data_IF_401452465732
#
_entry.id   IF_401452465732
#
_cell.length_a   1.000
_cell.length_b   1.000
_cell.length_c   1.000
_cell.angle_alpha   90.00
_cell.angle_beta   90.00
_cell.angle_gamma   90.00
#
_symmetry.space_group_name_H-M   'P 1'
#
loop_
_entity.id
_entity.type
_entity.pdbx_description
1 polymer ?
#
# COMPACT_ATOMS: atom_id res chain seq x y z
N UNK A 1 -15.57 -31.29 -55.73
CA UNK A 1 -15.73 -29.82 -56.59
C UNK A 1 -17.04 -29.10 -55.84
N UNK A 2 -17.30 -28.40 -55.11
CA UNK A 2 -18.21 -27.90 -54.18
C UNK A 2 -18.14 -26.10 -54.61
N UNK A 3 -19.08 -25.28 -55.21
CA UNK A 3 -19.10 -24.29 -55.65
C UNK A 3 -19.31 -23.47 -53.99
N UNK A 4 -18.58 -22.22 -53.76
CA UNK A 4 -19.13 -21.56 -53.17
C UNK A 4 -18.60 -19.93 -53.85
N UNK A 5 -20.14 -19.52 -54.05
CA UNK A 5 -20.24 -18.64 -54.52
C UNK A 5 -19.98 -16.85 -53.72
N UNK A 6 -18.75 -16.07 -53.45
CA UNK A 6 -18.90 -14.57 -53.40
C UNK A 6 -19.32 -14.24 -54.05
N UNK A 7 -20.40 -13.50 -53.36
CA UNK A 7 -21.32 -12.30 -53.94
C UNK A 7 -20.74 -11.32 -53.15
N UNK A 8 -20.03 -10.39 -54.05
CA UNK A 8 -19.32 -8.66 -53.10
C UNK A 8 -20.48 -7.88 -53.73
N UNK A 9 -21.43 -7.59 -52.61
CA UNK A 9 -22.14 -6.55 -52.76
C UNK A 9 -21.63 -5.36 -52.16
N UNK A 10 -20.51 -4.40 -52.84
CA UNK A 10 -20.57 -2.85 -52.58
C UNK A 10 -21.81 -2.24 -53.01
N UNK A 11 -22.18 -1.61 -51.88
CA UNK A 11 -23.04 -0.04 -51.09
C UNK A 11 -22.01 0.49 -50.61
N UNK A 12 -21.65 1.97 -51.16
CA UNK A 12 -21.28 2.82 -50.36
C UNK A 12 -22.70 3.71 -49.92
N UNK A 13 -22.10 4.15 -48.72
CA UNK A 13 -23.48 5.03 -48.54
C UNK A 13 -22.61 6.47 -47.28
N UNK A 14 -22.28 7.29 -47.81
CA UNK A 14 -22.45 8.69 -47.75
C UNK A 14 -21.50 8.49 -46.02
N UNK A 15 -20.40 9.25 -45.24
CA UNK A 15 -20.34 9.71 -44.36
C UNK A 15 -21.14 10.73 -44.33
N UNK A 16 -21.77 11.02 -43.30
CA UNK A 16 -22.55 12.18 -42.56
C UNK A 16 -21.93 12.44 -40.90
N UNK A 17 -21.17 13.11 -40.79
CA UNK A 17 -20.58 13.55 -39.70
C UNK A 17 -21.64 13.76 -38.58
N UNK A 18 -21.93 13.09 -38.17
CA UNK A 18 -23.06 13.45 -36.88
C UNK A 18 -22.30 13.66 -35.45
N UNK A 19 -21.75 14.50 -35.19
CA UNK A 19 -21.16 14.47 -34.09
C UNK A 19 -22.20 14.76 -32.90
N UNK A 20 -22.61 13.46 -32.20
CA UNK A 20 -22.99 13.62 -30.89
C UNK A 20 -22.17 14.26 -29.75
N UNK A 21 -21.89 15.45 -29.21
CA UNK A 21 -21.91 15.88 -28.01
C UNK A 21 -22.63 14.87 -27.06
N UNK A 22 -21.70 13.89 -26.90
CA UNK A 22 -22.76 12.86 -25.49
C UNK A 22 -22.40 13.87 -24.17
N UNK A 23 -23.52 14.83 -23.57
CA UNK A 23 -23.45 14.86 -22.76
C UNK A 23 -22.89 13.84 -21.55
N UNK A 24 -21.84 13.96 -21.31
CA UNK A 24 -20.87 13.18 -20.33
C UNK A 24 -21.10 13.68 -18.63
N UNK A 25 -21.69 14.19 -18.54
CA UNK A 25 -21.91 15.19 -16.98
C UNK A 25 -23.34 15.10 -16.40
N UNK A 26 -23.96 14.26 -16.43
CA UNK A 26 -25.23 14.27 -15.96
C UNK A 26 -25.59 12.39 -14.90
N UNK A 27 -24.88 11.59 -14.88
CA UNK A 27 -24.60 10.56 -14.45
C UNK A 27 -23.69 10.33 -13.29
N UNK A 28 -23.73 10.96 -12.59
CA UNK A 28 -23.06 11.12 -11.18
C UNK A 28 -23.95 11.13 -9.92
N UNK A 29 -25.70 10.22 -10.31
CA UNK A 29 -25.87 10.08 -8.83
C UNK A 29 -25.66 9.04 -7.96
N UNK A 30 -24.39 9.30 -7.32
CA UNK A 30 -23.97 8.88 -6.21
C UNK A 30 -25.28 8.54 -5.21
N UNK A 31 -25.83 7.04 -5.11
CA UNK A 31 -26.91 6.21 -3.69
C UNK A 31 -26.18 7.42 -3.06
N UNK A 32 -27.14 8.37 -2.48
CA UNK A 32 -27.22 9.08 -1.08
C UNK A 32 -27.84 7.99 -0.07
N UNK A 33 -27.63 7.29 0.45
CA UNK A 33 -28.45 6.46 1.52
C UNK A 33 -28.66 7.29 2.67
N UNK A 34 -29.76 8.41 2.66
CA UNK A 34 -30.10 9.21 3.89
C UNK A 34 -30.60 8.21 5.12
N UNK A 35 -29.94 8.16 6.14
CA UNK A 35 -30.03 7.68 7.28
C UNK A 35 -30.11 8.71 8.26
N UNK A 36 -31.26 8.86 9.17
CA UNK A 36 -31.51 9.96 9.84
C UNK A 36 -31.26 11.15 9.85
N UNK A 37 -31.82 11.32 8.60
CA UNK A 37 -31.55 12.86 8.44
C UNK A 37 -31.21 13.90 8.31
N UNK A 38 -29.41 13.39 8.62
CA UNK A 38 -28.69 14.18 8.32
C UNK A 38 -27.91 14.17 7.00
N UNK A 39 -27.99 15.14 5.96
CA UNK A 39 -27.92 15.15 4.55
C UNK A 39 -26.07 14.95 4.85
N UNK A 40 -25.75 13.62 4.00
CA UNK A 40 -24.54 13.33 4.03
C UNK A 40 -23.43 13.67 3.68
N UNK A 41 -22.26 14.38 4.68
CA UNK A 41 -21.52 15.45 4.31
C UNK A 41 -20.52 15.07 3.54
N UNK A 42 -20.32 15.62 2.38
CA UNK A 42 -18.88 14.59 1.21
C UNK A 42 -17.63 14.98 2.53
N UNK A 43 -17.53 14.05 2.80
CA UNK A 43 -15.72 14.23 3.64
C UNK A 43 -15.19 14.45 3.01
N UNK A 44 -15.01 14.60 1.69
CA UNK A 44 -13.86 14.21 0.62
C UNK A 44 -13.50 16.14 0.49
N UNK A 45 -14.64 16.58 0.38
CA UNK A 45 -13.88 18.36 0.11
C UNK A 45 -12.37 19.02 0.54
N UNK A 46 -11.88 19.74 0.04
CA UNK A 46 -10.57 19.70 0.81
C UNK A 46 -10.45 20.94 2.22
N UNK A 47 -11.87 21.23 1.82
CA UNK A 47 -12.10 22.59 2.79
C UNK A 47 -12.48 21.80 4.20
N UNK A 48 -12.86 20.38 4.47
CA UNK A 48 -12.92 19.67 5.60
C UNK A 48 -11.94 19.02 6.58
N UNK A 49 -10.92 18.98 6.18
CA UNK A 49 -9.74 18.17 6.42
C UNK A 49 -8.22 19.47 6.67
N UNK A 50 -8.91 20.50 5.80
CA UNK A 50 -7.55 21.17 6.11
C UNK A 50 -7.74 22.41 7.50
N UNK A 51 -7.58 22.21 8.82
CA UNK A 51 -7.28 23.07 9.80
C UNK A 51 -7.31 22.03 10.70
N UNK A 52 -6.51 22.90 12.36
CA UNK A 52 -6.94 22.66 13.39
C UNK A 52 -7.80 23.10 13.90
N UNK A 53 -9.07 23.11 13.22
CA UNK A 53 -10.37 23.44 13.97
C UNK A 53 -10.95 23.02 15.37
N UNK A 54 -10.45 23.34 16.15
CA UNK A 54 -11.14 23.30 17.12
C UNK A 54 -12.86 23.79 17.37
N UNK A 55 -13.58 23.59 16.17
CA UNK A 55 -14.71 24.06 15.85
C UNK A 55 -15.71 22.73 16.94
N UNK A 56 -15.53 23.22 18.30
CA UNK A 56 -17.22 22.48 18.98
C UNK A 56 -18.66 23.17 18.41
N UNK A 57 -18.50 22.32 17.29
CA UNK A 57 -20.17 22.21 16.35
C UNK A 57 -20.59 21.28 17.64
N UNK A 58 -22.18 21.67 18.12
CA UNK A 58 -22.72 21.28 18.64
C UNK A 58 -23.88 20.33 17.56
N UNK A 59 -23.33 18.69 17.87
CA UNK A 59 -24.74 17.64 17.51
C UNK A 59 -23.77 16.73 16.45
N UNK A 60 -22.91 16.76 15.98
CA UNK A 60 -21.73 15.65 15.34
C UNK A 60 -21.75 14.50 15.99
N UNK A 61 -22.67 13.25 15.52
CA UNK A 61 -22.21 11.90 16.37
C UNK A 61 -20.70 11.90 16.44
N UNK A 62 -19.70 12.16 16.81
CA UNK A 62 -18.38 11.84 16.94
C UNK A 62 -18.08 9.39 16.72
N UNK A 63 -18.71 9.23 16.47
CA UNK A 63 -18.90 7.71 16.76
C UNK A 63 -18.91 7.28 15.21
N UNK A 64 -18.93 7.39 14.13
CA UNK A 64 -18.49 6.78 12.73
C UNK A 64 -17.43 6.28 12.88
N UNK A 65 -17.46 5.12 12.92
CA UNK A 65 -15.79 3.76 13.37
C UNK A 65 -15.45 3.93 11.51
N UNK A 66 -16.43 4.30 10.56
CA UNK A 66 -15.55 3.73 9.14
C UNK A 66 -15.65 4.66 8.33
N UNK A 67 -14.50 5.01 7.89
CA UNK A 67 -14.68 6.11 6.51
C UNK A 67 -14.18 5.04 5.27
N UNK A 68 -15.40 4.46 4.34
CA UNK A 68 -15.47 3.94 3.14
C UNK A 68 -15.24 4.98 1.86
N UNK A 69 -13.82 5.23 1.17
CA UNK A 69 -13.63 5.31 -0.13
C UNK A 69 -14.46 4.40 -1.46
N UNK A 70 -15.67 4.21 -1.57
CA UNK A 70 -16.45 3.32 -2.75
C UNK A 70 -16.02 4.42 -4.13
N UNK A 71 -15.38 4.27 -4.94
CA UNK A 71 -15.25 5.33 -6.28
C UNK A 71 -15.71 6.22 -6.19
N UNK A 72 -15.20 7.18 -4.99
CA UNK A 72 -14.90 8.47 -4.97
C UNK A 72 -13.31 8.55 -5.16
N UNK A 73 -12.78 9.71 -5.93
CA UNK A 73 -11.49 10.49 -6.36
C UNK A 73 -10.82 11.09 -5.13
N UNK A 74 -10.35 10.82 -4.15
CA UNK A 74 -9.89 11.52 -3.51
C UNK A 74 -8.12 12.54 -3.87
N UNK A 75 -8.53 13.84 -4.14
CA UNK A 75 -7.61 14.94 -4.63
C UNK A 75 -7.24 15.84 -3.99
N UNK A 76 -5.48 15.94 -3.27
CA UNK A 76 -4.64 17.04 -2.81
C UNK A 76 -4.93 17.30 -0.99
N UNK A 77 -5.80 16.20 -0.08
CA UNK A 77 -5.60 16.32 1.23
C UNK A 77 -4.06 15.45 1.68
N UNK A 78 -3.78 15.97 3.22
CA UNK A 78 -2.71 15.39 3.86
C UNK A 78 -3.55 14.19 4.45
N UNK A 79 -3.65 13.15 3.93
CA UNK A 79 -4.28 12.22 5.54
C UNK A 79 -3.16 11.67 5.82
N UNK A 80 -3.60 13.03 6.80
CA UNK A 80 -3.03 12.46 8.54
C UNK A 80 -4.44 11.67 9.37
N UNK A 81 -4.25 10.57 9.76
CA UNK A 81 -5.11 10.26 10.60
C UNK A 81 -4.42 10.15 12.24
N UNK A 82 -4.80 12.18 12.06
CA UNK A 82 -4.38 12.61 13.58
C UNK A 82 -5.84 11.96 14.71
N UNK A 83 -5.14 11.29 15.62
CA UNK A 83 -6.03 10.64 16.43
C UNK A 83 -6.33 11.53 17.93
N UNK A 84 -7.23 11.96 17.43
CA UNK A 84 -8.18 13.15 17.58
C UNK A 84 -9.34 12.78 18.76
N UNK A 85 -9.22 12.11 20.30
CA UNK A 85 -9.93 11.58 20.89
C UNK A 85 -11.25 10.50 20.09
N UNK A 86 -10.81 9.88 19.30
CA UNK A 86 -11.94 8.75 18.82
C UNK A 86 -11.34 8.15 17.51
N UNK A 87 -11.24 7.00 17.88
CA UNK A 87 -11.13 5.56 17.25
C UNK A 87 -11.38 5.93 15.81
N UNK A 88 -11.05 6.97 14.71
CA UNK A 88 -11.23 7.10 13.17
C UNK A 88 -10.97 5.18 13.15
N UNK A 89 -11.69 4.60 12.74
CA UNK A 89 -12.02 3.17 12.63
C UNK A 89 -11.33 2.83 11.29
N UNK A 90 -11.19 1.66 10.29
CA UNK A 90 -10.18 1.00 9.61
C UNK A 90 -10.64 2.33 8.19
N UNK A 91 -9.79 2.68 7.54
CA UNK A 91 -10.13 3.36 6.60
C UNK A 91 -9.61 2.62 4.95
N UNK A 92 -10.59 2.75 4.30
CA UNK A 92 -11.05 1.25 3.04
C UNK A 92 -10.48 2.50 1.79
N UNK A 93 -10.16 1.51 0.81
CA UNK A 93 -9.89 1.92 -0.58
C UNK A 93 -10.07 0.98 -1.23
N UNK A 94 -11.44 0.79 -1.65
CA UNK A 94 -12.25 -0.42 -2.31
C UNK A 94 -12.80 0.14 -4.02
N UNK A 95 -11.76 0.54 -4.29
CA UNK A 95 -12.37 0.87 -5.73
C UNK A 95 -11.78 2.40 -6.02
N UNK A 96 -11.79 2.80 -7.11
CA UNK A 96 -11.48 4.50 -7.54
C UNK A 96 -9.65 4.57 -7.29
N UNK A 97 -9.78 5.95 -7.41
CA UNK A 97 -8.00 6.56 -7.13
C UNK A 97 -8.02 7.80 -6.07
N UNK A 98 -7.14 6.98 -5.03
CA UNK A 98 -6.82 8.53 -3.89
C UNK A 98 -5.66 9.03 -3.97
N UNK A 99 -5.41 10.16 -4.15
CA UNK A 99 -3.93 10.81 -4.56
C UNK A 99 -3.94 11.64 -2.94
N UNK A 100 -2.52 11.08 -2.22
CA UNK A 100 -2.49 12.36 -1.19
C UNK A 100 -0.83 12.86 -1.03
N UNK A 101 -0.76 14.06 -0.28
CA UNK A 101 0.91 14.44 -0.71
C UNK A 101 1.33 13.66 0.80
N UNK A 102 1.22 13.19 1.72
CA UNK A 102 1.70 12.24 2.92
C UNK A 102 0.52 11.71 3.68
N UNK A 103 0.63 10.18 3.75
CA UNK A 103 -0.14 9.46 4.81
C UNK A 103 0.93 9.07 6.16
N UNK A 104 0.40 8.85 7.08
CA UNK A 104 0.45 8.70 8.37
C UNK A 104 -0.39 7.36 8.21
N UNK A 105 -0.30 6.59 9.16
CA UNK A 105 -1.10 5.45 9.25
C UNK A 105 -0.69 5.25 10.79
N UNK A 106 -1.42 5.13 12.18
CA UNK A 106 -0.85 4.78 13.09
C UNK A 106 -0.36 6.04 13.73
N UNK A 107 -0.22 7.57 13.54
CA UNK A 107 0.57 8.66 14.15
C UNK A 107 -0.84 10.04 15.04
N UNK A 108 0.04 9.74 16.42
CA UNK A 108 -0.82 9.93 17.44
C UNK A 108 -0.16 10.95 17.69
N UNK A 109 -0.24 12.59 17.93
CA UNK A 109 0.29 13.24 19.00
C UNK A 109 -0.12 13.10 20.51
N UNK A 110 -0.61 12.47 20.71
CA UNK A 110 -1.44 12.35 22.00
C UNK A 110 -0.80 11.02 22.87
N UNK A 111 -0.60 10.80 23.72
CA UNK A 111 -0.17 9.48 24.99
C UNK A 111 -1.24 8.32 24.94
N UNK A 112 -2.25 8.38 24.17
CA UNK A 112 -2.98 6.94 24.07
C UNK A 112 -2.04 6.25 23.75
N UNK A 113 -2.28 5.06 24.42
CA UNK A 113 -2.18 3.16 24.18
C UNK A 113 -3.14 2.74 22.88
N UNK A 114 -4.20 3.70 21.99
CA UNK A 114 -5.13 3.26 21.31
C UNK A 114 -5.08 1.94 20.56
N UNK A 115 -6.20 1.36 19.75
CA UNK A 115 -6.25 0.56 19.18
C UNK A 115 -5.37 1.01 18.20
N UNK A 116 -4.72 0.40 17.10
CA UNK A 116 -4.35 0.53 16.35
C UNK A 116 -5.08 1.13 14.87
N UNK A 117 -4.32 2.60 14.18
CA UNK A 117 -5.40 2.52 13.37
C UNK A 117 -4.66 1.88 11.79
N UNK A 118 -5.95 1.37 10.98
CA UNK A 118 -5.79 0.73 10.32
C UNK A 118 -6.28 1.20 8.61
N UNK A 119 -5.32 1.36 7.59
CA UNK A 119 -5.71 1.48 6.25
C UNK A 119 -5.95 0.26 5.36
N UNK A 120 -7.03 0.10 4.90
CA UNK A 120 -6.76 -1.45 3.70
C UNK A 120 -7.11 -1.39 2.34
N UNK A 121 -6.54 -1.43 1.30
CA UNK A 121 -6.61 -0.86 0.17
C UNK A 121 -7.12 -2.86 -0.61
N UNK A 122 -8.10 -2.53 -1.03
CA UNK A 122 -9.11 -4.17 -1.48
C UNK A 122 -8.71 -4.22 -3.15
N UNK A 123 -8.83 -2.65 -3.85
CA UNK A 123 -9.17 -2.46 -5.18
C UNK A 123 -8.80 -1.18 -5.02
N UNK A 124 -8.77 -0.64 -6.67
CA UNK A 124 -8.22 1.31 -7.02
C UNK A 124 -6.95 1.34 -6.61
N UNK A 125 -6.34 2.42 -6.93
CA UNK A 125 -5.17 2.90 -6.95
C UNK A 125 -4.89 4.37 -5.03
N UNK A 126 -3.93 4.23 -4.63
CA UNK A 126 -3.49 4.68 -3.88
C UNK A 126 -1.92 5.56 -4.57
N UNK A 127 -2.05 7.00 -4.91
CA UNK A 127 -0.59 7.73 -5.03
C UNK A 127 -0.40 8.50 -3.95
N UNK A 128 0.91 8.23 -3.04
CA UNK A 128 1.54 9.32 -1.99
C UNK A 128 2.50 10.50 -2.48
N UNK A 129 2.33 10.87 -3.36
CA UNK A 129 2.32 12.19 -4.27
C UNK A 129 3.38 13.26 -2.82
N UNK A 130 3.84 14.18 -3.69
CA UNK A 130 4.44 15.53 -2.96
C UNK A 130 3.75 15.45 -2.47
N UNK A 131 4.03 16.33 -1.08
CA UNK A 131 3.34 17.04 -0.22
C UNK A 131 3.19 18.79 -0.96
N UNK A 132 2.19 19.23 -1.19
CA UNK A 132 1.84 21.00 -1.83
C UNK A 132 2.23 21.65 -0.40
N UNK A 133 2.79 20.91 0.98
CA UNK A 133 3.47 21.50 2.02
C UNK A 133 5.12 21.79 1.89
N UNK A 134 5.36 23.19 1.99
CA UNK A 134 7.29 23.32 2.22
C UNK A 134 7.84 22.51 2.73
N UNK A 135 7.15 21.88 3.71
CA UNK A 135 7.93 20.98 5.02
C UNK A 135 8.32 19.81 4.86
N UNK A 136 7.71 19.34 3.79
CA UNK A 136 8.23 17.95 3.30
C UNK A 136 7.97 18.16 1.70
N UNK A 137 9.37 17.42 1.31
CA UNK A 137 9.71 18.10 -0.12
C UNK A 137 9.31 16.41 -0.89
N UNK A 138 8.82 15.77 -0.54
CA UNK A 138 8.98 14.21 -1.02
C UNK A 138 7.39 13.35 -0.31
N UNK A 139 6.70 12.40 -1.41
CA UNK A 139 6.02 11.21 -0.89
C UNK A 139 7.03 10.56 0.56
N UNK A 140 5.76 10.72 1.21
CA UNK A 140 5.91 9.83 2.30
C UNK A 140 5.21 9.22 2.78
N UNK A 141 5.22 7.57 2.58
CA UNK A 141 3.85 6.87 3.55
C UNK A 141 4.65 6.29 4.78
N UNK A 142 4.21 6.38 5.95
CA UNK A 142 4.68 6.01 7.43
C UNK A 142 3.61 5.29 8.17
N UNK A 143 3.28 4.16 8.39
CA UNK A 143 2.97 2.88 9.14
C UNK A 143 3.48 2.89 10.73
N UNK A 144 2.87 3.28 11.47
CA UNK A 144 3.03 3.17 13.04
C UNK A 144 4.14 4.48 13.09
N UNK A 145 3.90 5.39 13.63
CA UNK A 145 4.68 7.16 13.05
C UNK A 145 4.45 7.25 14.70
N UNK A 146 5.74 7.85 15.43
CA UNK A 146 6.24 8.65 16.32
C UNK A 146 6.63 10.50 15.65
N UNK A 147 6.04 11.18 15.86
CA UNK A 147 6.69 12.43 15.79
C UNK A 147 6.70 13.30 16.90
N UNK A 148 6.40 13.05 18.21
CA UNK A 148 6.44 13.50 19.64
C UNK A 148 7.64 13.28 20.36
N UNK A 149 7.75 14.35 21.41
CA UNK A 149 8.92 14.24 22.31
C UNK A 149 8.69 12.72 23.27
N UNK A 150 9.69 12.52 23.70
CA UNK A 150 10.30 11.12 24.60
C UNK A 150 9.02 10.70 25.72
N UNK A 151 9.05 9.91 25.21
CA UNK A 151 7.90 8.98 26.29
C UNK A 151 6.26 8.75 25.58
N UNK A 152 5.62 8.86 24.34
CA UNK A 152 4.76 8.58 23.97
C UNK A 152 4.95 7.39 23.58
N UNK A 153 3.72 6.22 23.96
CA UNK A 153 3.63 5.15 23.27
C UNK A 153 2.26 4.91 22.68
N UNK A 154 2.27 3.37 21.86
CA UNK A 154 0.95 3.62 21.40
C UNK A 154 0.80 3.88 20.10
N UNK A 155 1.68 4.42 19.23
CA UNK A 155 1.43 4.43 17.76
C UNK A 155 1.49 3.75 16.90
N UNK A 156 0.77 3.28 16.44
CA UNK A 156 -0.06 1.97 16.32
C UNK A 156 -0.42 2.07 14.63
N UNK A 157 0.26 1.52 13.71
CA UNK A 157 -0.08 1.35 12.38
C UNK A 157 -0.45 0.39 11.94
N UNK A 158 -1.85 -0.36 11.26
CA UNK A 158 -1.48 -1.53 10.25
C UNK A 158 -2.05 -0.73 8.94
N UNK A 159 -1.06 -1.38 7.98
CA UNK A 159 -1.65 -1.37 6.46
C UNK A 159 -1.97 -2.69 5.77
N UNK A 160 -2.78 -2.82 5.07
CA UNK A 160 -3.46 -3.52 4.64
C UNK A 160 -3.22 -3.76 2.73
N UNK A 161 -2.81 -4.41 2.17
CA UNK A 161 -3.01 -4.51 0.73
C UNK A 161 -3.29 -5.49 -0.01
N UNK A 162 -4.76 -5.71 -0.15
CA UNK A 162 -5.58 -7.04 -0.39
C UNK A 162 -5.47 -7.13 -2.07
N UNK A 163 -4.94 -5.73 -2.56
CA UNK A 163 -4.95 -5.93 -4.08
C UNK A 163 -4.83 -4.38 -4.49
N UNK A 164 -5.68 -3.88 -5.83
CA UNK A 164 -4.78 -3.11 -5.79
C UNK A 164 -3.75 -2.04 -6.27
N UNK A 165 -3.23 -1.07 -6.27
CA UNK A 165 -1.58 -0.69 -6.07
C UNK A 165 -1.37 0.61 -5.57
N UNK A 166 -0.23 1.09 -5.06
CA UNK A 166 0.26 1.71 -4.15
C UNK A 166 1.75 2.44 -4.47
N UNK A 167 1.48 3.57 -4.98
CA UNK A 167 2.45 4.57 -5.29
C UNK A 167 3.13 4.90 -4.31
N UNK A 168 4.49 5.34 -4.28
CA UNK A 168 5.09 6.35 -3.68
C UNK A 168 6.28 6.26 -4.02
N UNK A 169 6.48 7.20 -5.16
CA UNK A 169 7.64 7.01 -6.17
C UNK A 169 7.79 8.74 -6.57
N UNK A 170 7.40 9.62 -5.53
CA UNK A 170 7.63 11.20 -6.08
C UNK A 170 8.95 11.82 -4.23
N UNK A 171 9.63 12.33 -5.75
CA UNK A 171 10.55 12.95 -4.95
C UNK A 171 11.47 12.14 -4.22
N UNK A 172 11.60 12.02 -2.85
CA UNK A 172 12.59 10.82 -1.96
C UNK A 172 11.36 9.91 -1.56
N UNK A 173 10.20 9.92 -2.27
CA UNK A 173 9.07 8.80 -2.29
C UNK A 173 9.65 7.50 -1.16
N UNK A 174 9.01 7.40 -0.03
CA UNK A 174 9.69 6.78 1.34
C UNK A 174 8.65 6.10 1.56
N UNK A 175 8.30 4.79 1.74
CA UNK A 175 7.47 3.42 2.41
C UNK A 175 8.05 3.41 3.74
N UNK A 176 7.71 3.88 4.82
CA UNK A 176 8.19 3.36 6.25
C UNK A 176 6.87 2.91 7.08
N UNK A 177 7.72 1.29 7.68
CA UNK A 177 7.12 0.64 8.47
C UNK A 177 7.88 0.62 9.79
N UNK A 178 7.54 1.22 11.05
CA UNK A 178 7.66 1.45 12.06
C UNK A 178 8.85 2.70 12.00
N UNK A 179 8.14 3.96 12.18
CA UNK A 179 8.83 5.11 11.82
C UNK A 179 8.84 6.03 13.26
N UNK A 180 9.89 5.63 14.30
CA UNK A 180 10.06 6.54 14.88
C UNK A 180 10.71 7.65 15.10
N UNK A 181 10.98 8.33 16.65
CA UNK A 181 11.95 9.05 16.73
C UNK A 181 13.55 8.84 16.98
N UNK A 182 14.36 9.87 16.54
CA UNK A 182 15.78 9.51 16.35
C UNK A 182 15.99 9.68 18.08
N UNK A 183 15.37 9.69 19.30
CA UNK A 183 15.88 9.38 20.00
C UNK A 183 15.73 8.31 21.47
N UNK A 184 15.18 7.28 20.26
CA UNK A 184 14.88 5.84 20.86
C UNK A 184 14.19 5.83 21.74
N UNK A 185 12.72 6.79 22.19
CA UNK A 185 12.14 6.58 23.11
C UNK A 185 10.84 6.01 22.46
N UNK A 186 10.66 6.04 21.26
CA UNK A 186 9.76 5.91 20.61
C UNK A 186 9.03 4.21 20.77
N UNK A 187 7.76 3.86 21.50
CA UNK A 187 7.36 2.51 20.98
C UNK A 187 6.01 2.48 20.36
N UNK A 188 6.37 2.22 19.25
CA UNK A 188 5.43 2.47 17.64
C UNK A 188 5.54 1.16 17.42
N UNK A 189 4.71 0.32 16.44
CA UNK A 189 4.81 -0.55 16.00
C UNK A 189 3.64 -0.41 14.45
N UNK A 190 4.81 -0.38 13.30
CA UNK A 190 4.04 -0.50 12.14
C UNK A 190 4.18 -1.78 11.57
N UNK A 191 2.57 -2.55 10.91
CA UNK A 191 2.80 -3.52 10.66
C UNK A 191 2.08 -3.67 8.92
N UNK A 192 2.53 -3.75 7.94
CA UNK A 192 2.12 -4.45 6.65
C UNK A 192 1.54 -5.29 6.46
N UNK A 193 0.67 -5.80 5.61
CA UNK A 193 0.12 -7.39 5.39
C UNK A 193 0.05 -6.46 3.36
N UNK A 194 0.42 -7.97 3.23
CA UNK A 194 0.30 -7.80 1.46
C UNK A 194 -0.05 -9.18 1.13
N UNK A 195 -1.21 -9.27 0.62
CA UNK A 195 -1.97 -10.53 -0.15
C UNK A 195 -1.84 -10.79 -1.47
N UNK A 196 -1.73 -9.57 -2.24
CA UNK A 196 -2.04 -8.85 -3.58
C UNK A 196 -1.85 -7.82 -3.93
N UNK A 197 -2.12 -7.58 -5.33
CA UNK A 197 -1.75 -5.57 -5.63
C UNK A 197 -0.55 -5.80 -6.00
N UNK A 198 0.00 -4.41 -6.09
CA UNK A 198 0.97 -3.85 -6.34
C UNK A 198 1.92 -2.73 -5.45
N UNK A 199 2.62 -2.95 -4.97
CA UNK A 199 3.56 -1.15 -3.75
C UNK A 199 5.08 -0.85 -5.01
N UNK A 200 4.99 0.05 -5.68
CA UNK A 200 5.85 0.72 -6.02
C UNK A 200 6.17 2.02 -5.06
N UNK A 201 7.42 2.06 -4.68
CA UNK A 201 8.16 2.53 -3.98
C UNK A 201 9.77 3.28 -4.36
N UNK A 202 10.28 4.36 -3.52
CA UNK A 202 11.50 4.58 -3.97
C UNK A 202 12.37 3.90 -3.34
N UNK A 203 11.95 4.30 -2.09
CA UNK A 203 12.75 3.29 -0.64
C UNK A 203 11.83 2.95 0.64
N UNK A 204 11.97 1.30 1.08
CA UNK A 204 11.45 0.80 1.73
C UNK A 204 12.42 1.46 3.14
N UNK A 205 12.03 0.87 4.11
CA UNK A 205 12.76 1.31 5.30
C UNK A 205 11.65 0.40 6.37
N UNK A 206 12.31 -0.63 7.26
CA UNK A 206 11.60 -0.87 8.57
C UNK A 206 12.28 -0.64 9.75
N UNK A 207 11.90 -0.64 10.68
CA UNK A 207 12.30 -0.70 11.97
C UNK A 207 13.29 0.60 12.06
N UNK A 208 13.31 2.01 11.29
CA UNK A 208 13.64 3.07 11.08
C UNK A 208 14.72 3.14 12.23
N UNK A 209 14.26 3.67 13.03
CA UNK A 209 14.67 3.78 15.31
C UNK A 209 14.65 3.02 16.37
N UNK A 210 15.61 3.42 16.98
CA UNK A 210 15.69 2.56 18.25
C UNK A 210 13.71 2.54 18.99
N UNK A 211 13.74 1.18 19.72
CA UNK A 211 13.05 0.95 20.62
C UNK A 211 11.48 0.73 19.09
N UNK A 212 11.37 1.32 17.84
CA UNK A 212 10.74 0.59 17.37
C UNK A 212 10.29 -0.66 16.55
N UNK A 213 9.07 -1.10 16.41
CA UNK A 213 9.29 -2.37 15.40
C UNK A 213 8.57 -2.20 14.01
N UNK A 214 9.19 -2.35 12.87
CA UNK A 214 8.31 -2.67 11.83
C UNK A 214 8.76 -3.86 11.19
N UNK A 215 7.15 -4.23 10.92
CA UNK A 215 7.33 -6.05 10.22
C UNK A 215 6.11 -5.97 9.03
N UNK A 216 6.35 -6.28 7.85
CA UNK A 216 6.21 -6.41 6.54
C UNK A 216 6.21 -7.78 6.40
N UNK A 217 4.44 -8.45 5.88
CA UNK A 217 3.96 -9.69 5.71
C UNK A 217 3.74 -9.58 4.28
N UNK A 218 4.41 -10.17 3.24
CA UNK A 218 4.05 -9.92 1.98
C UNK A 218 3.74 -11.79 1.48
N UNK A 219 2.37 -11.99 1.56
CA UNK A 219 1.83 -13.44 1.23
C UNK A 219 1.56 -13.63 0.09
N UNK A 220 1.63 -12.76 -0.92
CA UNK A 220 1.01 -12.08 -2.33
C UNK A 220 0.89 -10.76 -2.89
N UNK A 221 1.36 -10.84 -4.47
CA UNK A 221 1.90 -9.37 -4.82
C UNK A 221 2.93 -9.20 -4.90
N UNK A 222 2.91 -7.75 -5.45
CA UNK A 222 4.44 -7.54 -5.91
C UNK A 222 4.88 -6.29 -5.50
N UNK A 223 5.76 -6.24 -4.42
CA UNK A 223 6.64 -4.95 -3.96
C UNK A 223 7.94 -4.25 -4.72
N UNK A 224 8.02 -3.40 -5.51
CA UNK A 224 9.16 -2.70 -6.44
C UNK A 224 9.78 -1.97 -5.46
N UNK A 225 11.08 -1.37 -5.26
CA UNK A 225 11.62 -0.34 -4.48
C UNK A 225 13.11 -0.17 -5.33
N UNK A 226 13.38 0.54 -5.44
CA UNK A 226 15.08 1.06 -5.64
C UNK A 226 15.77 0.56 -4.39
N UNK A 227 15.88 1.10 -3.26
CA UNK A 227 16.49 0.64 -1.69
C UNK A 227 15.23 0.16 -0.78
N UNK A 228 16.07 -0.98 -0.21
CA UNK A 228 15.59 -1.70 0.93
C UNK A 228 16.57 -1.50 2.37
N UNK A 229 15.98 -0.63 3.24
CA UNK A 229 16.95 -0.59 4.57
C UNK A 229 16.07 -1.03 5.52
N UNK A 230 16.85 -2.00 6.04
CA UNK A 230 16.46 -2.30 7.55
C UNK A 230 16.63 -2.40 8.44
N UNK A 231 16.38 -2.27 10.09
CA UNK A 231 17.04 -1.57 10.59
C UNK A 231 18.46 -0.65 11.03
N UNK A 232 18.10 0.48 10.24
CA UNK A 232 19.23 1.38 9.51
C UNK A 232 19.73 2.44 10.85
N UNK A 233 18.98 2.41 12.21
CA UNK A 233 19.56 2.74 13.15
C UNK A 233 20.28 1.64 14.12
N UNK A 234 20.33 0.59 13.70
CA UNK A 234 21.12 -0.71 14.58
C UNK A 234 20.52 -0.81 15.64
N UNK A 235 19.11 -0.65 16.00
CA UNK A 235 18.21 -0.83 17.40
C UNK A 235 16.71 -0.86 17.10
N UNK A 236 16.18 -0.84 16.05
CA UNK A 236 15.11 -1.03 15.67
C UNK A 236 14.69 -2.74 15.42
N UNK A 237 13.41 -3.57 15.79
CA UNK A 237 13.26 -4.87 15.14
C UNK A 237 12.87 -4.17 13.81
N UNK A 238 13.18 -4.91 13.17
CA UNK A 238 12.90 -4.97 11.53
C UNK A 238 12.19 -6.79 11.23
N UNK A 239 11.31 -6.89 10.84
CA UNK A 239 11.13 -8.34 9.79
C UNK A 239 10.19 -7.61 8.32
N UNK A 240 11.09 -8.86 7.29
CA UNK A 240 9.95 -8.97 6.03
C UNK A 240 10.13 -10.49 5.85
N UNK A 241 8.52 -10.91 5.91
CA UNK A 241 8.72 -12.22 5.89
C UNK A 241 7.91 -12.46 4.51
N UNK A 242 8.34 -12.86 3.52
CA UNK A 242 7.93 -13.54 2.40
C UNK A 242 7.24 -14.58 2.87
N UNK A 243 5.84 -14.82 1.62
CA UNK A 243 5.40 -16.04 1.92
C UNK A 243 4.26 -16.31 0.59
N UNK A 244 4.12 -17.69 0.41
CA UNK A 244 2.77 -17.41 -0.41
C UNK A 244 3.44 -17.47 -2.01
N UNK A 245 2.87 -16.18 -2.69
CA UNK A 245 3.12 -15.91 -4.16
C UNK A 245 4.05 -14.76 -3.91
N UNK A 246 4.34 -14.20 -2.79
CA UNK A 246 4.91 -12.51 -2.47
C UNK A 246 6.46 -12.83 -3.51
N UNK A 247 6.18 -10.75 -3.89
CA UNK A 247 7.58 -10.85 -4.87
C UNK A 247 8.13 -9.23 -4.41
N UNK A 248 9.41 -9.65 -3.69
CA UNK A 248 10.20 -8.54 -3.80
C UNK A 248 11.35 -8.19 -4.57
N UNK A 249 11.12 -6.32 -5.53
CA UNK A 249 12.09 -6.34 -6.56
C UNK A 249 12.55 -5.15 -6.46
N UNK A 250 14.04 -5.12 -6.31
CA UNK A 250 14.48 -4.13 -6.21
C UNK A 250 15.89 -3.59 -6.99
N UNK A 251 16.06 -2.48 -7.92
CA UNK A 251 16.66 -1.81 -8.48
C UNK A 251 17.94 -2.43 -8.50
N UNK A 252 18.84 -2.44 -9.41
CA UNK A 252 20.60 -3.06 -9.36
C UNK A 252 20.39 -4.30 -8.63
N UNK A 253 21.81 -4.29 -8.76
CA UNK A 253 22.46 -6.10 -7.53
C UNK A 253 22.15 -5.20 -6.43
N UNK A 254 21.99 -6.09 -5.53
CA UNK A 254 21.14 -6.11 -4.13
C UNK A 254 21.47 -7.22 -3.58
N UNK A 255 22.12 -8.36 -4.11
CA UNK A 255 22.52 -9.83 -3.60
C UNK A 255 23.14 -9.93 -2.73
N UNK A 256 23.64 -9.57 -2.16
CA UNK A 256 24.92 -9.14 -1.11
C UNK A 256 23.91 -8.67 0.09
N UNK A 257 23.02 -7.27 -0.01
CA UNK A 257 22.25 -7.04 0.55
C UNK A 257 21.52 -7.66 1.03
N UNK A 258 20.93 -8.50 0.22
CA UNK A 258 19.44 -9.42 0.70
C UNK A 258 20.45 -10.97 1.72
N UNK A 259 21.44 -11.21 1.18
CA UNK A 259 22.44 -12.04 1.74
C UNK A 259 22.44 -11.73 3.60
N UNK A 260 22.73 -10.86 3.83
CA UNK A 260 22.75 -9.97 4.88
C UNK A 260 21.87 -10.22 5.93
N UNK A 261 20.27 -9.14 5.36
CA UNK A 261 19.15 -9.29 5.86
C UNK A 261 18.78 -10.85 5.60
N UNK A 262 18.65 -11.64 5.54
CA UNK A 262 18.77 -13.25 5.84
C UNK A 262 19.59 -13.77 6.71
N UNK A 263 20.79 -13.06 6.80
CA UNK A 263 21.95 -13.62 8.37
C UNK A 263 21.37 -13.45 9.42
N UNK A 264 20.75 -11.71 9.48
CA UNK A 264 20.75 -11.16 10.38
C UNK A 264 19.04 -11.56 10.76
N UNK A 265 18.03 -12.49 10.18
CA UNK A 265 17.18 -12.78 10.33
C UNK A 265 16.11 -11.69 10.15
N UNK A 266 16.22 -10.77 9.51
CA UNK A 266 15.32 -9.31 9.07
C UNK A 266 14.61 -10.13 8.09
N UNK A 267 15.20 -10.56 7.32
CA UNK A 267 14.43 -11.36 6.12
C UNK A 267 13.90 -12.63 5.75
N UNK A 268 12.66 -12.70 5.94
CA UNK A 268 12.37 -14.61 6.28
C UNK A 268 11.57 -15.11 5.08
N UNK A 269 11.45 -16.22 4.41
CA UNK A 269 10.34 -16.87 3.97
C UNK A 269 10.02 -17.79 4.85
N UNK A 270 8.26 -17.79 4.54
CA UNK A 270 7.95 -18.68 5.85
C UNK A 270 8.01 -18.87 7.21
N UNK A 271 8.62 -17.31 7.39
CA UNK A 271 9.22 -17.15 8.98
C UNK A 271 10.52 -18.26 9.03
N UNK A 272 10.96 -18.53 8.05
CA UNK A 272 12.41 -19.26 8.16
C UNK A 272 13.34 -18.38 7.39
N UNK A 273 15.18 -18.28 7.55
CA UNK A 273 15.71 -17.87 6.87
C UNK A 273 15.96 -19.11 5.33
N UNK A 274 16.07 -20.02 5.20
CA UNK A 274 16.47 -21.04 4.46
C UNK A 274 15.50 -21.27 3.11
N UNK A 275 14.08 -20.62 3.14
CA UNK A 275 13.27 -20.48 2.02
C UNK A 275 13.28 -19.41 1.41
N UNK A 276 14.11 -18.52 1.05
CA UNK A 276 14.04 -17.33 0.62
C UNK A 276 15.29 -17.85 -1.04
N UNK A 277 14.56 -17.29 -1.80
CA UNK A 277 15.58 -17.61 -3.29
C UNK A 277 15.70 -15.98 -3.98
N UNK A 278 16.21 -15.77 -4.32
CA UNK A 278 16.75 -14.65 -4.76
C UNK A 278 17.74 -14.38 -6.09
N UNK A 279 17.52 -13.68 -7.17
CA UNK A 279 18.52 -13.84 -8.10
C UNK A 279 18.56 -12.25 -8.59
N UNK A 280 19.53 -12.07 -9.20
CA UNK A 280 19.84 -11.10 -10.18
C UNK A 280 19.96 -10.72 -11.38
N UNK A 281 19.26 -10.46 -12.24
CA UNK A 281 19.35 -9.94 -13.55
C UNK A 281 18.58 -11.02 -14.43
N UNK A 282 18.16 -12.78 -14.12
CA UNK A 282 17.69 -13.32 -14.46
C UNK A 282 16.32 -13.44 -14.52
N UNK A 283 14.99 -13.37 -13.06
CA UNK A 283 13.73 -13.09 -13.45
C UNK A 283 13.78 -11.75 -14.01
N UNK A 284 14.00 -10.26 -13.85
CA UNK A 284 13.89 -9.54 -14.08
C UNK A 284 15.57 -8.38 -14.29
N UNK A 285 15.94 -8.05 -15.92
CA UNK A 285 16.72 -7.91 -16.34
C UNK A 285 17.12 -6.20 -15.32
N UNK A 286 18.47 -6.51 -15.28
CA UNK A 286 18.85 -5.03 -14.26
C UNK A 286 18.17 -4.92 -12.91
N UNK A 287 17.87 -5.72 -12.08
CA UNK A 287 17.16 -5.90 -10.83
C UNK A 287 17.54 -7.23 -10.11
N UNK A 288 17.36 -7.12 -8.97
CA UNK A 288 17.35 -8.03 -7.74
C UNK A 288 15.84 -8.89 -7.72
N UNK A 289 15.41 -9.92 -7.29
CA UNK A 289 14.28 -10.47 -7.18
C UNK A 289 14.46 -11.40 -6.22
N UNK A 290 13.17 -11.23 -5.18
CA UNK A 290 13.14 -12.40 -4.04
C UNK A 290 12.47 -12.68 -3.87
N UNK A 291 12.16 -14.11 -3.54
CA UNK A 291 10.64 -14.96 -3.48
C UNK A 291 10.81 -16.26 -2.87
N UNK A 292 10.09 -16.74 -2.48
CA UNK A 292 9.50 -18.32 -1.83
C UNK A 292 9.18 -19.21 -2.97
N UNK A 293 9.62 -20.04 -2.98
CA UNK A 293 9.41 -21.43 -4.06
C UNK A 293 8.22 -21.57 -3.77
N UNK A 294 6.75 -21.87 -4.79
CA UNK A 294 5.80 -22.53 -4.34
C UNK A 294 5.80 -24.10 -3.77
N UNK A 295 5.93 -24.81 -3.00
CA UNK A 295 5.69 -26.01 -2.18
C UNK A 295 5.19 -26.92 -3.09
N UNK A 296 4.26 -26.78 -4.26
CA UNK A 296 3.57 -27.09 -4.94
C UNK A 296 4.33 -27.31 -6.20
N UNK A 297 5.32 -25.99 -6.80
CA UNK A 297 6.18 -26.21 -7.89
C UNK A 297 6.87 -27.50 -7.85
N UNK A 298 7.70 -27.88 -6.67
CA UNK A 298 8.64 -28.52 -6.27
C UNK A 298 7.95 -29.89 -6.40
N UNK A 299 6.77 -29.92 -6.25
CA UNK A 299 6.10 -31.76 -5.34
C UNK A 299 5.69 -31.88 -7.40
N UNK A 300 5.20 -30.94 -7.69
CA UNK A 300 4.56 -31.18 -9.38
C UNK A 300 5.81 -31.19 -10.60
N UNK A 301 7.14 -30.97 -9.95
CA UNK A 301 8.46 -31.15 -10.57
C UNK A 301 8.90 -32.59 -10.24
N UNK A 302 8.59 -33.01 -9.32
CA UNK A 302 9.25 -34.40 -8.80
C UNK A 302 7.97 -35.54 -9.29
N UNK A 303 6.87 -35.33 -9.19
CA UNK A 303 5.92 -36.46 -10.00
C UNK A 303 5.87 -35.92 -11.41
N UNK A 304 6.62 -35.13 -11.95
CA UNK A 304 6.49 -34.83 -13.34
C UNK A 304 8.06 -35.96 -13.78
N UNK A 305 8.85 -35.97 -13.07
CA UNK A 305 10.32 -36.41 -12.84
C UNK A 305 10.17 -38.41 -13.13
N UNK A 306 8.66 -38.62 -12.35
CA UNK A 306 8.75 -39.84 -11.38
C UNK A 306 8.17 -40.58 -12.66
N UNK A 307 6.90 -39.34 -13.50
CA UNK A 307 6.04 -40.14 -14.34
C UNK A 307 7.09 -40.55 -15.60
N UNK A 308 7.79 -39.77 -16.32
CA UNK A 308 8.66 -39.61 -16.89
C UNK A 308 9.57 -41.42 -16.83
N UNK A 309 10.00 -41.58 -15.33
CA UNK A 309 10.52 -42.63 -15.07
C UNK A 309 9.90 -43.61 -15.37
N UNK A 310 8.74 -43.61 -15.41
CA UNK A 310 7.95 -45.01 -15.29
C UNK A 310 7.64 -45.09 -16.91
N UNK A 311 8.12 -44.71 -18.19
CA UNK A 311 7.53 -44.81 -19.17
C UNK A 311 8.50 -45.65 -20.07
N UNK A 312 9.16 -46.08 -19.49
CA UNK A 312 10.63 -47.46 -19.84
C UNK A 312 10.41 -48.75 -19.12
#
# INVERSE_FOLDING_TARGET
MKKLFVLLLIVGLAANAFSVSVVQDQFRTVAQRTVGGVTSVDWFTPTNWGGNVNVGIPGIPQNDTEALCNGATMYGALVSSYDSIGAIGSAIIDGGNAEVGQLRVGSSNTTSTGTPAALTINSGSLTVGNSYSSLHSSGFLSIGSDSAAAGSTGRNGLFYVNGGSVSVLSGQGNLVVGNGNSNGLANCYGKMYMSGGTVDALNIIIGRYAGVTGEVYLSGGTITANNLSMNPSMNGTALFDITGSGKLILDGDKTSLIETYISNGWLTGNGNDYDILFDYDATNPGKTTVFVPEPATLCLLGLGIFGLIRRK
#
